data_IF_629297940021
#
_entry.id   IF_629297940021
#
_cell.length_a   1.000
_cell.length_b   1.000
_cell.length_c   1.000
_cell.angle_alpha   90.00
_cell.angle_beta   90.00
_cell.angle_gamma   90.00
#
_symmetry.space_group_name_H-M   'P 1'
#
loop_
_entity.id
_entity.type
_entity.pdbx_description
1 polymer ?
#
# COMPACT_ATOMS: atom_id res chain seq x y z
N UNK A 1 6.80 10.79 9.45
CA UNK A 1 6.87 9.50 8.34
C UNK A 1 7.53 9.62 7.12
N UNK A 2 7.85 10.89 6.26
CA UNK A 2 8.86 10.73 5.75
C UNK A 2 10.49 10.68 5.86
N UNK A 3 10.50 10.41 7.09
CA UNK A 3 11.86 10.04 7.51
C UNK A 3 12.09 8.09 7.75
N UNK A 4 11.50 7.16 7.48
CA UNK A 4 12.16 6.28 6.56
C UNK A 4 12.29 5.82 5.30
N UNK A 5 13.37 5.52 4.78
CA UNK A 5 14.07 5.51 4.04
C UNK A 5 13.63 4.16 3.43
N UNK A 6 13.13 3.08 3.90
CA UNK A 6 12.38 1.76 3.49
C UNK A 6 10.72 2.62 3.13
N UNK A 7 10.23 3.05 3.49
CA UNK A 7 8.69 3.73 3.25
C UNK A 7 8.99 4.36 1.60
N UNK A 8 10.16 4.61 1.33
CA UNK A 8 10.12 4.84 0.00
C UNK A 8 10.18 4.01 -0.96
N UNK A 9 10.59 2.79 -0.90
CA UNK A 9 10.60 1.66 -1.60
C UNK A 9 9.05 0.73 -2.12
N UNK A 10 9.02 0.68 -3.05
CA UNK A 10 7.37 -0.35 -3.63
C UNK A 10 8.26 -1.85 -3.36
N UNK A 11 7.29 -2.33 -2.63
CA UNK A 11 7.46 -4.12 -2.52
C UNK A 11 8.00 -4.32 -1.15
N UNK A 12 7.57 -3.24 -0.27
CA UNK A 12 7.80 -3.79 1.28
C UNK A 12 6.98 -4.94 1.46
N UNK A 13 7.85 -6.18 2.32
CA UNK A 13 7.12 -7.40 2.64
C UNK A 13 5.92 -7.41 3.27
N UNK A 14 5.06 -7.84 3.01
CA UNK A 14 3.78 -8.36 4.42
C UNK A 14 4.15 -9.05 5.52
N UNK A 15 3.47 -8.65 7.06
CA UNK A 15 4.11 -9.68 8.16
C UNK A 15 4.11 -11.13 8.29
N UNK A 16 3.56 -11.56 7.16
CA UNK A 16 3.23 -13.24 7.01
C UNK A 16 4.35 -13.81 6.08
N UNK A 17 4.53 -13.00 5.08
CA UNK A 17 5.76 -12.87 4.21
C UNK A 17 7.52 -12.56 4.92
N UNK A 18 7.00 -11.83 5.69
CA UNK A 18 8.39 -11.90 6.35
C UNK A 18 8.27 -12.76 7.69
N UNK A 19 7.26 -13.34 8.48
CA UNK A 19 7.34 -14.49 8.95
C UNK A 19 7.78 -15.62 8.12
N UNK A 20 7.44 -15.90 7.13
CA UNK A 20 7.49 -16.96 6.45
C UNK A 20 9.11 -16.98 6.01
N UNK A 21 9.60 -16.11 5.73
CA UNK A 21 11.14 -16.04 5.20
C UNK A 21 12.17 -15.65 6.59
N UNK A 22 11.99 -15.42 7.86
CA UNK A 22 12.11 -15.61 9.01
C UNK A 22 12.47 -16.69 9.17
N UNK A 23 11.46 -17.88 9.23
CA UNK A 23 11.24 -19.37 9.36
C UNK A 23 12.54 -19.96 8.66
N UNK A 24 12.47 -20.12 7.54
CA UNK A 24 13.39 -20.31 6.73
C UNK A 24 14.99 -19.95 6.99
N UNK A 25 15.02 -18.78 6.98
CA UNK A 25 16.36 -18.08 7.73
C UNK A 25 16.90 -18.91 8.88
N UNK A 26 15.92 -18.51 9.86
CA UNK A 26 16.30 -19.50 11.10
C UNK A 26 16.43 -20.97 11.29
N UNK A 27 16.12 -21.53 10.03
CA UNK A 27 16.62 -22.99 10.19
C UNK A 27 17.59 -23.31 9.09
N UNK A 28 18.10 -22.53 8.21
CA UNK A 28 18.66 -22.62 7.29
C UNK A 28 20.33 -21.97 7.89
N UNK A 29 20.42 -21.37 8.29
CA UNK A 29 21.18 -20.92 9.28
C UNK A 29 22.21 -22.53 10.52
N UNK A 30 21.13 -23.29 11.16
CA UNK A 30 21.76 -24.06 11.83
C UNK A 30 22.03 -25.51 10.64
N UNK A 31 21.59 -25.11 9.94
CA UNK A 31 21.71 -26.37 8.78
C UNK A 31 22.83 -26.86 7.73
N UNK A 32 22.70 -25.44 7.31
CA UNK A 32 24.21 -25.80 6.09
C UNK A 32 24.51 -24.54 5.55
N UNK A 33 23.47 -23.16 5.69
CA UNK A 33 23.55 -22.00 5.10
C UNK A 33 24.24 -21.18 6.14
N UNK A 34 25.61 -20.83 5.23
CA UNK A 34 26.29 -19.70 5.86
C UNK A 34 26.62 -18.07 5.53
N UNK A 35 25.71 -17.94 4.51
CA UNK A 35 25.96 -16.85 3.65
C UNK A 35 24.62 -16.36 3.16
N UNK A 36 23.61 -15.15 3.35
CA UNK A 36 23.04 -14.80 2.75
C UNK A 36 23.11 -13.48 2.00
N UNK A 37 22.34 -13.73 0.35
CA UNK A 37 22.79 -13.09 -0.80
C UNK A 37 21.46 -12.17 -1.35
N UNK A 38 21.70 -10.88 -1.47
CA UNK A 38 19.95 -9.89 -1.00
C UNK A 38 20.56 -9.12 -2.44
N UNK A 39 20.38 -9.72 -3.42
CA UNK A 39 19.98 -8.77 -4.72
C UNK A 39 19.10 -8.49 -5.36
N UNK A 40 18.64 -6.76 -5.47
CA UNK A 40 17.80 -6.47 -5.35
C UNK A 40 17.65 -5.43 -4.18
N UNK A 41 18.32 -5.35 -3.32
CA UNK A 41 18.17 -4.89 -1.59
C UNK A 41 17.76 -4.13 -1.44
N UNK A 42 16.95 -3.34 -2.38
CA UNK A 42 16.08 -2.00 -1.74
C UNK A 42 16.17 -1.48 -1.09
N UNK A 43 15.61 -1.74 0.41
CA UNK A 43 15.70 -1.37 1.47
C UNK A 43 16.50 -1.78 2.73
N UNK A 44 16.89 -3.31 2.40
CA UNK A 44 17.66 -3.74 2.73
C UNK A 44 16.97 -4.77 3.68
N UNK A 45 15.70 -5.14 3.31
CA UNK A 45 14.75 -5.79 4.13
C UNK A 45 15.00 -7.44 4.64
N UNK A 46 15.87 -7.85 3.70
CA UNK A 46 15.92 -9.16 3.49
C UNK A 46 17.38 -9.75 4.73
N UNK A 47 17.87 -8.17 4.49
CA UNK A 47 19.49 -8.20 5.66
C UNK A 47 18.98 -8.17 7.08
N UNK A 48 18.06 -7.22 7.17
CA UNK A 48 17.53 -7.08 8.26
C UNK A 48 16.64 -8.57 9.28
N UNK A 49 15.95 -9.07 7.76
CA UNK A 49 15.72 -10.43 8.63
C UNK A 49 16.52 -11.49 9.04
N UNK A 50 17.84 -11.24 7.91
CA UNK A 50 18.73 -12.43 8.21
C UNK A 50 19.48 -12.19 9.33
N UNK A 51 19.91 -10.38 10.04
CA UNK A 51 20.32 -10.57 11.49
C UNK A 51 19.67 -10.49 12.35
N UNK A 52 18.36 -10.49 12.61
CA UNK A 52 17.40 -10.76 13.48
C UNK A 52 17.26 -12.35 13.56
N UNK A 53 17.65 -13.39 12.43
CA UNK A 53 17.67 -14.49 12.70
C UNK A 53 18.90 -15.32 13.08
N UNK A 54 20.04 -14.42 13.38
CA UNK A 54 21.29 -14.91 14.03
C UNK A 54 22.09 -15.05 13.18
N UNK A 55 22.30 -14.69 11.73
CA UNK A 55 23.22 -14.54 10.99
C UNK A 55 24.13 -13.10 11.30
N UNK A 56 25.29 -13.24 11.49
CA UNK A 56 26.63 -12.42 11.65
C UNK A 56 26.04 -11.26 10.11
N UNK A 57 26.38 -10.24 10.40
CA UNK A 57 26.39 -8.98 9.18
C UNK A 57 27.56 -9.46 8.39
N UNK A 58 28.47 -9.95 8.70
CA UNK A 58 29.54 -10.80 7.82
C UNK A 58 29.10 -11.52 6.73
N UNK A 59 28.16 -12.31 6.86
CA UNK A 59 27.75 -13.48 6.28
C UNK A 59 26.77 -13.01 5.36
N UNK A 60 26.14 -11.62 5.21
CA UNK A 60 25.25 -10.89 4.75
C UNK A 60 26.04 -10.13 3.30
N UNK A 61 25.75 -10.58 2.18
CA UNK A 61 25.98 -10.01 0.89
C UNK A 61 24.93 -9.14 0.06
N UNK A 62 25.00 -7.96 -0.45
CA UNK A 62 23.91 -7.25 -0.62
C UNK A 62 23.92 -6.46 -2.03
N UNK A 63 23.05 -6.65 -3.19
CA UNK A 63 23.82 -5.37 -3.80
C UNK A 63 22.33 -4.86 -4.96
N UNK A 64 22.40 -3.73 -5.49
CA UNK A 64 21.20 -3.14 -5.82
C UNK A 64 21.94 -2.34 -7.27
N UNK A 65 21.35 -2.02 -8.00
CA UNK A 65 21.66 -1.06 -9.30
C UNK A 65 20.70 0.35 -9.27
N UNK A 66 19.94 0.53 -7.84
CA UNK A 66 19.44 2.02 -7.79
C UNK A 66 20.25 2.98 -7.20
N UNK A 67 20.86 4.43 -7.40
CA UNK A 67 20.81 5.02 -6.96
C UNK A 67 20.49 5.19 -5.29
N UNK A 68 19.11 5.53 -4.60
CA UNK A 68 18.83 5.29 -3.26
C UNK A 68 19.43 4.25 -2.64
N UNK A 69 19.23 3.19 -2.98
CA UNK A 69 19.61 1.85 -1.96
C UNK A 69 21.57 1.97 -1.94
N UNK A 70 22.31 2.20 -3.26
CA UNK A 70 23.80 2.53 -2.93
C UNK A 70 23.86 3.82 -2.57
N UNK A 71 23.07 5.00 -2.11
CA UNK A 71 23.49 5.99 -1.21
C UNK A 71 23.26 5.21 0.09
N UNK A 72 22.31 4.21 0.24
CA UNK A 72 22.08 3.40 1.92
C UNK A 72 22.99 2.04 1.95
N UNK A 73 23.42 1.40 1.10
CA UNK A 73 24.40 0.68 0.95
C UNK A 73 25.49 0.97 1.31
N UNK A 74 26.16 2.03 0.85
CA UNK A 74 27.61 2.87 1.07
C UNK A 74 27.80 3.49 2.72
N UNK A 75 26.58 4.11 3.21
CA UNK A 75 26.32 4.52 4.43
C UNK A 75 26.30 3.12 5.45
N UNK A 76 25.88 2.24 5.12
CA UNK A 76 25.64 1.45 6.18
C UNK A 76 27.15 0.25 6.53
N UNK A 77 27.07 0.25 5.10
CA UNK A 77 29.58 -0.40 4.96
C UNK A 77 30.16 0.59 5.28
N UNK A 78 29.42 1.59 5.19
CA UNK A 78 31.21 2.82 6.00
C UNK A 78 31.81 3.28 4.59
N UNK A 79 31.17 2.84 3.30
CA UNK A 79 32.10 3.13 2.06
C UNK A 79 32.11 4.56 1.76
N UNK A 80 33.07 5.19 1.22
CA UNK A 80 32.61 6.66 0.82
C UNK A 80 31.94 6.65 -0.10
N UNK A 81 31.02 7.93 -0.50
CA UNK A 81 29.82 8.33 -1.35
C UNK A 81 30.43 9.02 -2.49
N UNK A 82 31.83 9.35 -2.46
CA UNK A 82 32.79 10.22 -3.43
C UNK A 82 32.79 8.80 -4.93
N UNK A 83 32.86 7.64 -4.22
CA UNK A 83 32.67 6.38 -5.35
C UNK A 83 31.13 6.55 -6.07
N UNK A 84 30.67 7.07 -5.98
CA UNK A 84 29.13 7.31 -6.51
C UNK A 84 28.78 8.15 -7.59
N UNK A 85 29.84 9.43 -7.49
CA UNK A 85 30.08 10.69 -7.99
C UNK A 85 28.72 11.24 -8.47
N UNK A 86 28.00 11.62 -6.89
CA UNK A 86 26.97 11.89 -6.98
C UNK A 86 26.62 13.51 -7.37
N UNK A 87 25.73 14.14 -7.90
CA UNK A 87 25.34 15.20 -9.00
C UNK A 87 24.19 15.48 -8.66
N UNK A 88 23.74 16.80 -8.00
CA UNK A 88 21.98 17.01 -7.58
C UNK A 88 21.85 18.35 -7.88
N UNK A 89 20.73 18.68 -8.70
CA UNK A 89 20.33 20.43 -8.90
C UNK A 89 20.46 20.99 -7.62
N UNK A 90 20.80 22.02 -7.44
CA UNK A 90 20.68 22.52 -5.86
C UNK A 90 21.47 22.22 -4.55
N UNK A 91 22.40 21.75 -5.08
CA UNK A 91 23.51 21.00 -3.98
C UNK A 91 24.91 21.00 -4.49
N UNK A 92 26.00 21.33 -3.38
CA UNK A 92 26.91 20.95 -3.83
C UNK A 92 27.44 19.57 -3.63
N UNK A 93 28.42 19.10 -4.53
CA UNK A 93 29.27 17.93 -4.48
C UNK A 93 29.38 17.45 -2.64
N UNK A 94 30.04 18.69 -2.01
CA UNK A 94 30.47 18.45 -0.86
C UNK A 94 29.24 17.87 -0.28
N UNK A 95 28.47 18.49 -0.15
CA UNK A 95 26.56 18.35 0.60
C UNK A 95 26.89 16.79 0.46
N UNK A 96 26.71 16.20 -1.41
CA UNK A 96 26.16 15.00 -1.17
C UNK A 96 26.99 13.92 -0.85
N UNK A 97 28.51 14.18 0.03
CA UNK A 97 28.57 13.42 0.97
C UNK A 97 28.21 13.33 2.24
N UNK A 98 27.45 13.61 3.03
CA UNK A 98 26.89 13.44 3.47
C UNK A 98 25.71 12.20 3.16
N UNK A 99 24.84 11.25 3.45
CA UNK A 99 24.64 10.01 3.27
C UNK A 99 23.16 10.27 3.28
N UNK A 100 22.18 11.16 4.99
CA UNK A 100 21.34 11.63 4.88
C UNK A 100 20.81 13.12 4.08
N UNK A 101 22.00 14.05 3.45
CA UNK A 101 21.55 14.60 2.67
C UNK A 101 21.56 14.35 1.05
N UNK A 102 22.35 13.20 0.60
CA UNK A 102 21.95 12.74 -0.44
C UNK A 102 20.75 12.08 -0.71
N UNK A 103 20.24 11.01 0.24
CA UNK A 103 18.86 11.00 0.22
C UNK A 103 17.95 11.81 0.32
N UNK A 104 17.99 12.44 1.15
CA UNK A 104 17.17 13.89 0.99
C UNK A 104 16.76 14.93 -0.45
N UNK A 105 17.92 15.07 -1.08
CA UNK A 105 18.14 15.80 -2.52
C UNK A 105 17.54 14.28 -3.44
N UNK A 106 17.74 13.68 -3.23
CA UNK A 106 17.65 12.14 -4.02
C UNK A 106 15.71 12.35 -4.20
N UNK A 107 15.50 12.20 -2.79
CA UNK A 107 13.63 12.34 -2.48
C UNK A 107 12.74 13.56 -3.15
N UNK A 108 13.56 14.39 -2.74
CA UNK A 108 13.53 16.06 -3.28
C UNK A 108 13.10 16.23 -4.73
N UNK A 109 13.91 15.81 -5.18
CA UNK A 109 13.96 15.85 -7.09
C UNK A 109 13.23 15.00 -7.21
N UNK A 110 13.02 13.47 -7.08
CA UNK A 110 11.88 12.93 -7.70
C UNK A 110 10.58 12.83 -7.40
N UNK A 111 10.81 14.11 -6.09
CA UNK A 111 9.20 14.49 -6.58
C UNK A 111 8.60 15.60 -7.14
N UNK A 112 9.51 16.51 -7.73
CA UNK A 112 9.55 18.32 -8.57
C UNK A 112 8.62 17.28 -9.79
N UNK A 113 9.08 16.12 -10.76
CA UNK A 113 7.83 15.83 -11.74
C UNK A 113 6.88 15.54 -11.54
N UNK A 114 6.16 15.82 -10.27
CA UNK A 114 4.97 15.84 -9.74
C UNK A 114 4.15 16.88 -8.97
N UNK A 115 5.10 17.79 -9.01
CA UNK A 115 4.78 19.33 -8.32
C UNK A 115 3.49 19.92 -8.81
N UNK A 116 2.75 19.57 -9.82
CA UNK A 116 1.62 20.19 -10.19
C UNK A 116 0.43 19.77 -9.48
N UNK A 117 0.58 18.61 -8.84
CA UNK A 117 -0.13 17.91 -8.04
C UNK A 117 -0.29 18.67 -6.70
N UNK A 118 -1.02 19.03 -6.13
CA UNK A 118 -1.22 19.93 -4.90
C UNK A 118 -0.51 18.59 -3.32
N UNK A 119 -0.83 17.71 -3.68
CA UNK A 119 -0.12 16.95 -2.38
C UNK A 119 1.35 16.96 -2.79
N UNK A 120 1.83 16.41 -3.97
CA UNK A 120 3.67 16.80 -4.03
C UNK A 120 3.80 18.17 -3.90
N UNK A 121 3.03 19.12 -3.85
CA UNK A 121 3.51 20.59 -3.99
C UNK A 121 3.94 21.01 -2.65
N UNK A 122 2.52 20.85 -1.69
CA UNK A 122 2.49 20.73 -0.48
C UNK A 122 3.56 19.76 0.20
N UNK A 123 4.15 18.94 -0.34
CA UNK A 123 5.10 17.77 0.65
C UNK A 123 6.65 19.06 0.40
N UNK A 124 6.74 18.81 -1.05
CA UNK A 124 8.07 19.67 -1.53
C UNK A 124 8.51 20.90 -0.76
N UNK A 125 7.16 21.68 -0.66
CA UNK A 125 7.07 22.90 0.31
C UNK A 125 7.53 22.21 1.78
N UNK A 126 6.68 21.37 2.43
CA UNK A 126 7.57 20.40 3.53
C UNK A 126 8.99 20.86 3.41
N UNK A 127 9.70 19.96 2.79
CA UNK A 127 11.11 19.53 3.15
C UNK A 127 11.60 20.44 2.74
N UNK A 128 11.37 21.83 2.14
CA UNK A 128 12.34 23.05 1.88
C UNK A 128 12.45 24.02 3.47
N UNK A 129 10.84 23.99 3.84
CA UNK A 129 11.32 24.58 5.18
C UNK A 129 11.40 23.81 6.61
N UNK A 130 12.01 22.70 6.63
CA UNK A 130 12.14 21.63 7.72
C UNK A 130 13.43 20.91 6.86
N UNK A 131 13.78 21.00 6.34
CA UNK A 131 15.25 20.36 5.54
C UNK A 131 15.86 20.00 6.72
N UNK A 132 16.21 20.94 7.48
CA UNK A 132 17.37 19.97 8.73
C UNK A 132 16.67 18.90 9.33
N UNK A 133 15.65 19.02 9.92
CA UNK A 133 14.96 17.90 10.38
C UNK A 133 14.17 16.91 9.45
N UNK A 134 14.24 17.27 8.62
CA UNK A 134 14.11 15.85 7.42
C UNK A 134 15.31 15.15 7.46
N UNK A 135 16.53 15.88 7.09
CA UNK A 135 17.97 15.07 6.86
C UNK A 135 18.65 14.45 8.62
N UNK A 136 18.06 15.59 9.71
CA UNK A 136 18.50 14.98 11.19
C UNK A 136 17.42 13.22 11.46
N UNK A 137 16.25 12.94 10.43
CA UNK A 137 15.61 11.82 10.94
C UNK A 137 16.16 11.21 9.84
N UNK A 138 16.95 11.54 8.79
CA UNK A 138 17.25 10.48 7.79
C UNK A 138 18.71 9.87 8.13
N UNK A 139 19.21 10.60 9.06
CA UNK A 139 20.66 10.24 9.57
C UNK A 139 20.30 9.39 10.61
N UNK A 140 19.53 9.66 11.46
CA UNK A 140 19.28 9.04 12.68
C UNK A 140 18.53 7.55 12.52
N UNK A 141 18.11 7.49 11.20
CA UNK A 141 17.66 6.05 10.24
C UNK A 141 18.68 5.08 9.72
N UNK A 142 20.01 6.15 9.22
CA UNK A 142 21.09 6.20 8.63
C UNK A 142 21.53 4.92 9.96
N UNK A 143 22.02 5.75 10.96
CA UNK A 143 22.77 5.29 12.19
C UNK A 143 22.23 3.74 12.44
N UNK A 144 20.86 4.14 12.93
CA UNK A 144 20.01 2.74 12.89
C UNK A 144 20.46 1.35 12.57
N UNK A 145 20.20 1.28 11.13
CA UNK A 145 20.57 0.17 10.12
C UNK A 145 22.00 0.48 10.32
N UNK A 146 23.27 1.24 10.35
CA UNK A 146 24.80 0.79 10.43
C UNK A 146 24.62 0.16 11.30
N UNK A 147 24.22 0.51 12.94
CA UNK A 147 24.08 -0.21 14.34
C UNK A 147 24.14 -1.58 13.77
N UNK A 148 23.06 -2.01 13.16
CA UNK A 148 22.70 -3.45 12.91
C UNK A 148 23.27 -4.32 11.84
N UNK A 149 23.30 -3.48 10.59
CA UNK A 149 24.15 -4.37 9.37
C UNK A 149 25.79 -3.90 9.20
N UNK A 150 26.47 -2.98 10.43
CA UNK A 150 27.42 -3.11 10.07
C UNK A 150 28.60 -3.83 10.20
N UNK A 151 29.39 -4.20 8.92
CA UNK A 151 30.39 -5.42 8.66
C UNK A 151 29.25 -6.23 7.43
N UNK A 152 28.64 -6.16 7.17
CA UNK A 152 27.62 -6.77 5.78
C UNK A 152 28.97 -6.09 4.80
N UNK A 153 28.71 -6.99 3.35
CA UNK A 153 28.94 -6.23 1.67
C UNK A 153 28.21 -5.71 1.73
N UNK A 154 27.94 -4.41 0.75
CA UNK A 154 27.09 -3.78 -0.60
C UNK A 154 28.37 -3.66 -1.42
N UNK A 155 27.35 -3.97 -2.80
CA UNK A 155 28.18 -3.26 -3.74
C UNK A 155 26.89 -2.76 -4.72
N UNK A 156 27.27 -1.60 -5.61
CA UNK A 156 26.04 -0.78 -6.58
C UNK A 156 27.03 -2.02 -7.76
N UNK A 157 25.48 -3.35 -8.01
CA UNK A 157 26.10 -4.15 -9.09
C UNK A 157 24.62 -4.50 -9.71
N UNK A 158 24.30 -5.30 -10.69
CA UNK A 158 23.32 -6.11 -11.13
C UNK A 158 23.16 -7.25 -10.66
N UNK A 159 21.55 -8.07 -10.46
CA UNK A 159 21.75 -8.86 -9.82
C UNK A 159 21.73 -9.99 -10.57
N UNK A 160 22.00 -10.03 -11.83
CA UNK A 160 22.77 -11.24 -13.09
C UNK A 160 24.09 -11.52 -12.72
N UNK A 161 24.93 -10.89 -12.12
CA UNK A 161 25.89 -10.79 -12.02
C UNK A 161 26.23 -11.42 -10.71
N UNK A 162 26.05 -10.76 -9.30
CA UNK A 162 26.14 -11.00 -7.85
C UNK A 162 25.29 -12.11 -8.36
N UNK A 163 24.52 -13.15 -8.64
CA UNK A 163 23.71 -14.47 -9.07
C UNK A 163 25.15 -15.09 -9.13
N UNK A 164 25.41 -15.25 -10.49
CA UNK A 164 26.87 -15.73 -10.99
C UNK A 164 27.94 -15.94 -10.49
N UNK A 165 28.32 -14.80 -9.61
CA UNK A 165 29.17 -15.44 -8.78
C UNK A 165 28.75 -16.35 -7.30
N UNK A 166 27.66 -16.52 -7.27
CA UNK A 166 26.84 -17.51 -5.71
C UNK A 166 26.42 -18.66 -6.45
N UNK A 167 26.62 -19.00 -7.78
CA UNK A 167 25.52 -19.93 -8.24
C UNK A 167 26.22 -21.11 -7.87
N UNK A 168 27.02 -21.52 -7.52
CA UNK A 168 27.72 -22.57 -7.40
C UNK A 168 28.25 -22.58 -5.85
N UNK A 169 27.58 -21.97 -5.04
CA UNK A 169 28.44 -21.64 -3.90
C UNK A 169 26.59 -22.74 -3.42
N UNK A 170 27.53 -23.82 -2.64
CA UNK A 170 26.05 -24.63 -2.09
C UNK A 170 25.81 -23.90 -0.32
N UNK A 171 26.20 -23.25 0.34
CA UNK A 171 26.40 -22.51 1.53
C UNK A 171 25.74 -21.25 1.40
N UNK A 172 25.12 -20.68 0.29
CA UNK A 172 24.61 -19.19 -0.46
C UNK A 172 22.70 -19.81 -0.56
N UNK A 173 22.41 -19.02 0.39
CA UNK A 173 20.32 -18.31 0.13
C UNK A 173 20.82 -17.21 -0.18
N UNK A 174 20.15 -16.84 -1.27
CA UNK A 174 20.03 -16.40 -2.26
C UNK A 174 18.54 -15.59 -1.97
N UNK A 175 17.72 -14.26 -1.80
CA UNK A 175 16.79 -13.97 -1.53
C UNK A 175 16.59 -12.87 -2.45
N UNK A 176 16.24 -13.35 -3.78
CA UNK A 176 16.34 -12.24 -4.65
C UNK A 176 14.45 -11.23 -4.80
N UNK A 177 14.72 -10.37 -5.06
CA UNK A 177 12.99 -9.77 -5.37
C UNK A 177 13.08 -8.25 -6.18
N UNK A 178 13.42 -9.44 -7.48
CA UNK A 178 13.66 -8.44 -8.86
C UNK A 178 12.04 -7.40 -8.76
N UNK A 179 12.40 -6.71 -9.88
CA UNK A 179 11.55 -5.71 -9.92
C UNK A 179 10.56 -6.16 -11.36
N UNK A 180 8.93 -6.78 -10.73
CA UNK A 180 8.36 -7.21 -11.44
C UNK A 180 7.55 -6.24 -11.75
N UNK A 181 7.46 -5.29 -11.92
CA UNK A 181 6.09 -3.92 -12.20
C UNK A 181 5.88 -4.20 -13.65
N UNK A 182 5.02 -4.18 -14.29
CA UNK A 182 4.42 -3.89 -15.66
C UNK A 182 4.93 -2.52 -16.35
N UNK A 183 5.15 -1.60 -15.09
CA UNK A 183 4.92 -0.12 -15.35
C UNK A 183 6.56 0.55 -15.54
N UNK A 184 7.48 0.07 -15.37
CA UNK A 184 8.71 -0.06 -15.34
C UNK A 184 9.19 0.63 -13.52
N UNK A 185 10.15 -0.07 -13.42
CA UNK A 185 10.60 0.15 -12.09
C UNK A 185 11.14 1.53 -12.20
N UNK A 186 12.02 2.05 -13.08
CA UNK A 186 12.91 3.45 -13.11
C UNK A 186 12.11 4.93 -13.18
N UNK A 187 10.85 4.25 -13.60
CA UNK A 187 9.75 5.41 -13.48
C UNK A 187 9.13 6.15 -11.89
N UNK A 188 9.66 5.14 -11.09
CA UNK A 188 8.92 5.69 -9.65
C UNK A 188 10.35 6.13 -8.68
N UNK A 189 11.46 6.11 -9.68
CA UNK A 189 12.80 6.62 -8.73
C UNK A 189 13.40 7.41 -9.81
N UNK A 190 12.93 8.23 -11.03
CA UNK A 190 12.93 8.75 -12.06
C UNK A 190 13.26 10.28 -11.42
N UNK A 191 14.73 11.18 -11.39
CA UNK A 191 14.90 12.30 -10.86
C UNK A 191 15.00 13.22 -12.00
N UNK A 192 14.17 13.16 -13.21
CA UNK A 192 14.12 13.49 -14.19
C UNK A 192 15.61 14.29 -14.72
N UNK A 193 16.71 13.89 -14.79
CA UNK A 193 18.02 13.65 -14.66
C UNK A 193 18.32 14.94 -13.33
N UNK A 194 17.44 15.41 -12.68
CA UNK A 194 18.16 16.15 -11.54
C UNK A 194 19.50 15.77 -10.65
N UNK A 195 19.29 13.95 -10.63
CA UNK A 195 20.59 13.80 -9.83
C UNK A 195 20.70 12.90 -11.20
N UNK A 196 21.93 13.08 -10.86
CA UNK A 196 22.90 11.82 -11.19
C UNK A 196 24.06 11.46 -10.65
N UNK A 197 25.22 9.69 -10.89
CA UNK A 197 25.69 9.91 -10.41
C UNK A 197 26.24 8.24 -11.35
N UNK A 198 27.54 7.89 -11.13
CA UNK A 198 28.41 6.68 -11.89
C UNK A 198 27.35 5.53 -11.54
N UNK A 199 26.43 5.26 -12.45
CA UNK A 199 25.28 3.68 -12.54
C UNK A 199 26.45 3.04 -12.62
N UNK A 200 25.98 1.79 -12.10
CA UNK A 200 26.68 0.46 -12.76
C UNK A 200 25.80 -0.01 -14.33
N UNK A 201 26.59 -0.84 -14.64
CA UNK A 201 26.15 -1.34 -16.33
C UNK A 201 25.20 -2.69 -15.95
N UNK A 202 23.89 -2.37 -15.75
CA UNK A 202 22.84 -3.38 -15.69
C UNK A 202 21.48 -3.83 -16.75
N UNK A 203 20.96 -4.53 -16.74
CA UNK A 203 20.03 -5.14 -17.73
C UNK A 203 18.23 -4.84 -16.97
N UNK A 204 17.63 -4.22 -18.05
CA UNK A 204 16.27 -3.81 -17.67
C UNK A 204 15.53 -5.48 -17.58
N UNK A 205 15.10 -5.87 -16.12
CA UNK A 205 14.14 -7.11 -16.01
C UNK A 205 13.26 -7.04 -16.69
N UNK A 206 13.12 -7.82 -17.68
CA UNK A 206 12.05 -7.99 -18.07
C UNK A 206 10.76 -8.24 -17.43
N UNK A 207 9.28 -8.07 -16.21
CA UNK A 207 8.50 -8.42 -16.18
C UNK A 207 7.74 -9.80 -16.56
N UNK A 208 7.71 -9.56 -18.07
CA UNK A 208 7.05 -10.80 -18.51
C UNK A 208 8.27 -12.41 -18.78
N UNK A 209 9.54 -11.99 -18.97
CA UNK A 209 10.29 -13.21 -19.22
C UNK A 209 11.23 -13.56 -18.10
N UNK A 210 11.29 -12.46 -17.59
CA UNK A 210 12.99 -12.37 -16.40
C UNK A 210 12.62 -12.86 -15.37
N UNK A 211 11.25 -13.58 -15.21
CA UNK A 211 11.23 -14.59 -13.83
C UNK A 211 11.64 -16.10 -14.14
N UNK A 212 10.88 -16.40 -15.63
CA UNK A 212 11.37 -16.95 -16.09
C UNK A 212 12.99 -17.53 -16.45
N UNK A 213 13.50 -16.69 -17.20
CA UNK A 213 14.65 -16.80 -17.51
C UNK A 213 15.76 -16.60 -16.04
N UNK A 214 15.04 -16.36 -14.40
CA UNK A 214 15.74 -16.52 -13.62
C UNK A 214 15.89 -17.97 -12.89
N UNK A 215 14.93 -18.28 -12.82
CA UNK A 215 14.44 -19.69 -12.84
C UNK A 215 15.22 -20.74 -13.57
N UNK A 216 15.15 -20.65 -14.45
CA UNK A 216 16.03 -21.46 -15.39
C UNK A 216 17.21 -21.53 -15.40
N UNK A 217 17.79 -20.13 -15.17
CA UNK A 217 19.48 -20.23 -15.04
C UNK A 217 19.65 -21.05 -13.44
N UNK A 218 18.64 -20.77 -12.36
CA UNK A 218 19.02 -21.53 -10.90
C UNK A 218 18.51 -22.61 -10.82
N UNK A 219 18.00 -23.34 -11.65
CA UNK A 219 17.45 -24.79 -12.04
C UNK A 219 18.13 -25.85 -10.87
N UNK A 220 19.79 -25.53 -12.35
CA UNK A 220 20.58 -26.48 -11.13
C UNK A 220 21.81 -25.83 -10.92
N UNK A 221 21.62 -24.52 -10.08
CA UNK A 221 22.28 -24.17 -9.13
C UNK A 221 22.59 -25.11 -7.46
N UNK A 222 23.54 -24.69 -7.09
CA UNK A 222 24.18 -25.08 -5.99
C UNK A 222 23.47 -24.50 -4.76
N UNK A 223 23.09 -22.99 -4.93
CA UNK A 223 22.85 -22.20 -4.26
C UNK A 223 21.40 -22.66 -3.55
N UNK A 224 20.63 -22.38 -2.66
CA UNK A 224 19.11 -21.96 -2.81
C UNK A 224 18.85 -20.85 -2.75
N UNK A 225 17.88 -20.35 -3.97
CA UNK A 225 17.14 -19.39 -4.00
C UNK A 225 15.40 -19.08 -3.71
N UNK A 226 15.47 -18.14 -3.10
CA UNK A 226 14.21 -17.42 -2.76
C UNK A 226 14.00 -16.81 -3.80
N UNK A 227 12.42 -16.82 -4.62
CA UNK A 227 12.89 -15.08 -5.20
C UNK A 227 11.03 -15.17 -5.06
N UNK A 228 11.06 -13.37 -4.81
CA UNK A 228 9.57 -13.17 -4.56
C UNK A 228 8.95 -12.06 -6.04
N UNK A 229 7.74 -12.63 -6.25
CA UNK A 229 7.45 -12.41 -8.10
C UNK A 229 5.77 -12.15 -7.40
N UNK A 230 5.72 -11.22 -8.47
CA UNK A 230 4.02 -10.69 -8.74
C UNK A 230 3.78 -11.14 -10.24
N UNK A 231 2.67 -12.40 -9.74
CA UNK A 231 2.04 -12.98 -11.09
C UNK A 231 1.50 -12.45 -11.05
N UNK A 232 0.48 -12.77 -12.85
CA UNK A 232 -0.77 -13.28 -13.11
C UNK A 232 -1.63 -14.18 -12.49
N UNK A 233 -2.77 -14.66 -12.70
CA UNK A 233 -3.80 -15.45 -12.55
C UNK A 233 -2.90 -16.80 -13.34
N UNK A 234 -2.74 -17.86 -13.04
CA UNK A 234 -2.19 -18.61 -13.85
C UNK A 234 -0.88 -19.22 -14.47
N UNK A 235 0.02 -18.17 -14.04
CA UNK A 235 1.61 -18.05 -14.71
C UNK A 235 2.39 -17.76 -14.01
N UNK A 236 2.93 -18.86 -13.50
CA UNK A 236 4.10 -19.42 -12.25
C UNK A 236 5.53 -19.84 -12.82
N UNK A 237 6.38 -18.87 -13.14
CA UNK A 237 7.48 -18.95 -13.40
C UNK A 237 8.44 -20.51 -12.65
N UNK A 238 8.18 -20.06 -11.76
CA UNK A 238 8.38 -21.27 -10.69
C UNK A 238 7.48 -21.86 -9.62
N UNK A 239 8.07 -22.76 -8.75
CA UNK A 239 7.66 -23.53 -7.56
C UNK A 239 6.97 -22.59 -6.60
N UNK A 240 5.89 -22.32 -6.43
CA UNK A 240 5.48 -21.59 -5.18
C UNK A 240 5.74 -22.43 -3.94
N UNK A 241 6.18 -21.39 -3.17
CA UNK A 241 6.55 -22.17 -1.20
C UNK A 241 5.77 -21.41 -0.23
N UNK A 242 5.21 -20.38 -0.92
CA UNK A 242 4.26 -19.24 -0.25
C UNK A 242 3.70 -18.57 -1.09
N UNK A 243 2.37 -18.35 -0.77
CA UNK A 243 1.57 -17.23 -2.39
C UNK A 243 0.91 -16.42 -0.54
N UNK A 244 0.68 -15.24 -1.36
CA UNK A 244 -0.44 -14.11 -0.56
C UNK A 244 -1.72 -13.32 -1.57
N UNK A 245 -2.56 -13.11 -1.56
CA UNK A 245 -3.77 -12.50 -2.33
C UNK A 245 -2.72 -11.63 -2.59
N UNK A 246 -3.04 -10.46 -3.69
CA UNK A 246 -2.50 -9.20 -3.93
C UNK A 246 -3.73 -8.28 -3.59
N UNK A 247 -3.65 -6.87 -3.31
CA UNK A 247 -4.91 -6.06 -2.65
C UNK A 247 -4.98 -5.63 -3.93
N UNK A 248 -4.89 -5.62 -5.40
CA UNK A 248 -4.73 -5.56 -6.81
C UNK A 248 -5.63 -6.35 -7.81
N UNK A 249 -6.91 -5.84 -7.90
CA UNK A 249 -7.43 -7.41 -8.99
C UNK A 249 -7.36 -8.84 -9.50
N UNK A 250 -6.96 -9.33 -8.33
CA UNK A 250 -6.70 -10.76 -8.19
C UNK A 250 -5.04 -11.44 -8.47
N UNK A 251 -3.90 -10.62 -8.19
CA UNK A 251 -3.02 -10.82 -8.84
C UNK A 251 -2.74 -10.96 -7.22
N UNK A 252 -1.84 -12.42 -7.35
CA UNK A 252 -1.44 -13.41 -6.28
C UNK A 252 0.52 -12.81 -6.59
N UNK A 253 1.06 -12.70 -5.29
CA UNK A 253 2.27 -12.90 -4.95
C UNK A 253 2.99 -13.88 -4.70
N UNK A 254 4.20 -14.68 -5.07
CA UNK A 254 5.12 -15.63 -4.70
C UNK A 254 6.11 -15.74 -4.09
N UNK A 255 6.40 -16.16 -2.88
CA UNK A 255 7.69 -16.72 -2.41
C UNK A 255 8.19 -17.73 -3.49
N UNK A 256 9.17 -18.11 -4.50
CA UNK A 256 9.24 -19.36 -5.45
C UNK A 256 11.05 -19.52 -4.80
N UNK A 257 11.00 -20.88 -5.41
CA UNK A 257 12.40 -21.68 -5.38
C UNK A 257 12.84 -22.58 -6.31
N UNK A 258 13.91 -22.33 -6.36
CA UNK A 258 14.68 -23.73 -7.24
C UNK A 258 14.69 -24.85 -6.46
N UNK A 259 14.58 -25.32 -5.12
CA UNK A 259 14.29 -25.96 -4.36
C UNK A 259 12.83 -26.33 -3.03
N UNK A 260 11.79 -26.95 -4.29
CA UNK A 260 10.67 -26.54 -2.92
C UNK A 260 10.52 -27.70 -2.22
N UNK A 261 11.39 -28.75 -2.49
CA UNK A 261 11.37 -29.79 -0.95
C UNK A 261 12.25 -29.28 0.31
N UNK A 262 13.52 -28.79 -0.32
CA UNK A 262 14.54 -28.24 0.86
C UNK A 262 13.55 -27.10 1.75
N UNK A 263 12.76 -26.37 1.13
CA UNK A 263 12.12 -25.02 1.65
C UNK A 263 11.28 -25.43 2.51
N UNK A 264 10.28 -26.61 2.01
CA UNK A 264 9.25 -27.02 2.92
C UNK A 264 9.75 -28.01 4.22
N UNK A 265 10.88 -28.48 3.79
CA UNK A 265 11.94 -28.60 5.33
C UNK A 265 12.27 -27.62 6.16
N UNK A 266 12.40 -26.75 5.67
CA UNK A 266 12.83 -25.07 6.77
C UNK A 266 12.03 -24.28 6.98
N UNK A 267 11.09 -24.50 6.13
CA UNK A 267 9.88 -24.08 7.15
C UNK A 267 9.34 -25.06 7.74
N UNK A 268 9.59 -25.92 7.98
CA UNK A 268 8.98 -27.14 9.10
C UNK A 268 7.35 -27.54 8.14
N UNK A 269 6.99 -27.75 7.15
CA UNK A 269 6.11 -27.72 6.15
C UNK A 269 4.90 -26.38 6.68
N UNK A 270 5.26 -25.45 7.31
CA UNK A 270 4.47 -24.25 7.61
C UNK A 270 4.26 -23.77 6.12
N UNK A 271 3.22 -22.68 6.09
CA UNK A 271 3.21 -21.95 4.64
C UNK A 271 3.13 -22.42 3.79
N UNK A 272 3.41 -23.77 2.82
CA UNK A 272 2.96 -24.00 1.90
C UNK A 272 2.11 -23.40 0.97
N UNK A 273 2.32 -22.59 0.23
CA UNK A 273 1.53 -21.79 -0.49
C UNK A 273 0.89 -22.92 -1.55
N UNK A 274 -1.09 -22.76 -1.28
CA UNK A 274 -1.45 -23.39 -2.05
C UNK A 274 -1.82 -21.52 -2.91
N UNK A 275 -2.33 -21.42 -4.31
CA UNK A 275 -2.48 -20.68 -4.90
C UNK A 275 -3.69 -20.05 -4.26
N UNK A 276 -3.95 -18.63 -3.89
CA UNK A 276 -4.89 -17.98 -3.30
C UNK A 276 -6.05 -17.57 -4.38
N UNK A 277 -6.83 -18.69 -5.03
CA UNK A 277 -8.09 -18.01 -5.72
C UNK A 277 -9.01 -16.94 -5.24
N UNK A 278 -8.58 -16.04 -5.35
CA UNK A 278 -9.26 -14.34 -5.17
C UNK A 278 -10.81 -14.66 -6.04
N UNK A 279 -11.44 -15.87 -4.82
CA UNK A 279 -13.01 -15.91 -5.29
C UNK A 279 -13.75 -14.31 -4.47
N UNK A 280 -13.32 -13.62 -5.95
CA UNK A 280 -14.60 -12.34 -5.63
C UNK A 280 -15.95 -12.63 -5.39
N UNK A 281 -16.57 -12.80 -4.59
CA UNK A 281 -17.60 -13.36 -4.06
C UNK A 281 -18.84 -12.52 -3.47
N UNK A 282 -20.28 -12.69 -3.72
CA UNK A 282 -21.02 -12.01 -3.16
C UNK A 282 -21.91 -12.64 -1.87
N UNK A 283 -22.09 -11.99 -0.92
CA UNK A 283 -22.50 -12.66 0.29
C UNK A 283 -23.26 -14.01 0.00
N UNK A 284 -23.74 -14.96 0.73
CA UNK A 284 -24.75 -15.59 0.54
C UNK A 284 -26.17 -15.28 1.27
N UNK A 285 -27.15 -13.77 0.54
CA UNK A 285 -27.61 -13.44 1.08
C UNK A 285 -28.81 -12.99 -0.71
N UNK A 286 -30.03 -12.29 -0.43
CA UNK A 286 -30.67 -11.49 -2.00
C UNK A 286 -30.26 -10.36 -1.77
N UNK A 287 -30.13 -9.14 -2.97
CA UNK A 287 -30.31 -8.22 -2.79
C UNK A 287 -31.68 -7.49 -2.71
N UNK A 288 -31.29 -6.40 -2.13
CA UNK A 288 -32.44 -5.17 -1.83
C UNK A 288 -33.46 -5.28 -3.59
N UNK A 289 -34.80 -5.47 -3.53
CA UNK A 289 -35.35 -4.94 -4.40
C UNK A 289 -35.08 -3.77 -4.87
N UNK A 290 -34.77 -2.84 -6.46
CA UNK A 290 -34.73 -1.70 -6.31
C UNK A 290 -35.97 -0.70 -6.42
N UNK A 291 -36.94 -1.30 -6.22
CA UNK A 291 -38.49 -1.29 -6.01
C UNK A 291 -38.99 -1.33 -4.52
N UNK A 292 -38.10 -1.76 -3.45
CA UNK A 292 -38.90 -1.93 -2.26
C UNK A 292 -38.98 -0.99 -1.25
N UNK A 293 -40.32 -1.41 -0.89
CA UNK A 293 -41.02 0.18 0.12
C UNK A 293 -40.42 -0.21 1.68
N UNK A 294 -39.89 1.14 2.14
CA UNK A 294 -39.43 1.68 3.39
C UNK A 294 -41.03 1.87 4.18
N UNK A 295 -40.43 1.41 5.57
CA UNK A 295 -41.50 1.77 6.41
C UNK A 295 -40.91 1.91 7.76
N UNK A 296 -41.88 2.25 8.83
CA UNK A 296 -41.15 1.88 10.21
C UNK A 296 -41.20 0.87 10.80
N UNK A 297 -41.64 -0.18 9.86
CA UNK A 297 -41.30 -1.89 10.48
C UNK A 297 -39.96 -2.25 9.83
N UNK A 298 -39.15 -1.27 8.72
CA UNK A 298 -38.19 -2.15 8.03
C UNK A 298 -37.19 -2.64 9.00
N UNK A 299 -36.37 -3.47 9.10
CA UNK A 299 -35.45 -3.56 10.01
C UNK A 299 -34.21 -3.58 9.10
N UNK A 300 -33.26 -2.81 10.19
CA UNK A 300 -32.09 -2.12 8.73
C UNK A 300 -30.48 -2.74 10.18
N UNK A 301 -29.84 -3.13 9.58
CA UNK A 301 -28.64 -3.48 10.51
C UNK A 301 -27.03 -3.76 9.62
N UNK A 302 -26.09 -3.43 10.45
CA UNK A 302 -24.93 -3.67 9.36
C UNK A 302 -24.28 -4.30 10.09
N UNK A 303 -23.60 -5.32 9.27
CA UNK A 303 -22.42 -6.45 9.23
C UNK A 303 -21.15 -5.79 8.98
N UNK A 304 -19.99 -6.57 9.44
CA UNK A 304 -18.92 -5.96 9.27
C UNK A 304 -18.27 -7.60 7.77
N UNK A 305 -18.01 -7.33 7.07
CA UNK A 305 -17.31 -8.09 5.75
C UNK A 305 -16.20 -7.96 5.35
N UNK A 306 -15.77 -9.19 4.86
CA UNK A 306 -14.40 -9.34 4.23
C UNK A 306 -14.17 -8.39 2.64
N UNK A 307 -12.84 -8.22 2.48
CA UNK A 307 -12.50 -7.13 1.72
C UNK A 307 -13.18 -7.98 0.24
N UNK A 308 -13.17 -8.78 -0.03
CA UNK A 308 -13.83 -9.90 -1.15
C UNK A 308 -14.92 -10.00 -1.50
N UNK A 309 -15.54 -10.07 -0.51
CA UNK A 309 -17.03 -9.58 -0.47
C UNK A 309 -17.66 -8.33 -0.33
N UNK A 310 -17.24 -7.19 -0.41
CA UNK A 310 -16.92 -6.19 -0.32
C UNK A 310 -16.58 -5.44 -2.20
N UNK A 311 -15.78 -6.25 -2.33
CA UNK A 311 -15.17 -5.97 -3.91
C UNK A 311 -16.12 -6.61 -4.68
N UNK A 312 -16.95 -7.32 -4.76
CA UNK A 312 -18.09 -7.92 -5.51
C UNK A 312 -19.11 -7.58 -5.23
N UNK A 313 -19.58 -6.04 -4.15
CA UNK A 313 -20.79 -5.31 -4.99
C UNK A 313 -20.36 -3.85 -4.87
N UNK A 314 -18.89 -4.06 -4.83
CA UNK A 314 -18.21 -2.30 -5.54
C UNK A 314 -18.18 -2.60 -7.12
N UNK A 315 -17.88 -3.89 -7.49
CA UNK A 315 -17.87 -4.25 -8.65
C UNK A 315 -19.24 -4.01 -9.21
N UNK A 316 -20.37 -4.47 -8.70
CA UNK A 316 -21.71 -4.64 -9.20
C UNK A 316 -22.37 -3.36 -9.49
N UNK A 317 -22.00 -2.18 -7.92
CA UNK A 317 -22.94 -0.91 -8.12
C UNK A 317 -22.05 0.06 -8.73
N UNK A 318 -21.17 0.24 -9.39
CA UNK A 318 -19.89 1.60 -9.78
C UNK A 318 -20.00 0.95 -11.44
N UNK A 319 -20.47 2.20 -12.09
CA UNK A 319 -20.45 2.48 -13.30
C UNK A 319 -19.16 2.56 -13.94
N UNK A 320 -18.38 3.20 -12.97
CA UNK A 320 -17.06 4.01 -13.13
C UNK A 320 -15.48 3.07 -12.69
N UNK A 321 -14.02 4.19 -12.33
CA UNK A 321 -13.70 3.60 -11.16
C UNK A 321 -13.88 3.31 -10.12
N UNK A 322 -13.12 1.91 -9.51
CA UNK A 322 -13.58 0.93 -8.24
C UNK A 322 -12.01 1.95 -7.25
N UNK A 323 -12.34 3.43 -6.98
CA UNK A 323 -11.80 3.87 -5.85
C UNK A 323 -10.92 2.74 -4.77
N UNK A 324 -9.94 3.10 -3.84
CA UNK A 324 -9.33 2.73 -3.06
C UNK A 324 -9.95 1.86 -1.75
N UNK A 325 -9.31 0.69 -1.97
CA UNK A 325 -9.52 -0.21 -0.55
C UNK A 325 -9.92 0.23 0.92
N UNK A 326 -10.71 0.10 1.32
CA UNK A 326 -10.72 0.06 3.39
C UNK A 326 -10.23 -1.09 3.80
N UNK A 327 -9.58 0.02 5.01
CA UNK A 327 -9.33 -1.98 5.97
C UNK A 327 -10.44 -2.29 6.65
N UNK A 328 -11.75 -1.78 6.98
CA UNK A 328 -13.11 -2.02 7.61
C UNK A 328 -13.96 -1.79 6.56
N UNK A 329 -14.72 -3.10 6.16
CA UNK A 329 -15.60 -3.04 5.39
C UNK A 329 -16.91 -3.31 6.05
N UNK A 330 -17.83 -2.81 5.80
CA UNK A 330 -19.70 -3.34 5.81
C UNK A 330 -20.54 -3.65 4.97
N UNK A 331 -21.40 -4.45 5.67
CA UNK A 331 -22.99 -4.19 4.34
C UNK A 331 -23.45 -3.85 5.11
N UNK A 332 -24.93 -3.01 4.73
CA UNK A 332 -25.99 -2.93 4.83
C UNK A 332 -27.08 -3.47 4.56
N UNK A 333 -27.68 -4.09 5.42
CA UNK A 333 -28.73 -4.66 5.12
C UNK A 333 -30.53 -4.53 5.43
N UNK A 334 -31.08 -4.62 4.86
CA UNK A 334 -32.50 -4.31 5.00
C UNK A 334 -33.51 -5.52 4.89
N UNK A 335 -33.97 -5.55 5.85
CA UNK A 335 -35.19 -7.00 6.16
C UNK A 335 -34.26 -7.98 5.31
N UNK A 336 -33.02 -8.50 6.08
CA UNK A 336 -31.96 -9.55 5.27
C UNK A 336 -31.24 -9.34 4.08
N UNK A 337 -31.95 -8.48 3.12
CA UNK A 337 -31.61 -8.00 1.69
C UNK A 337 -29.82 -7.04 1.65
N UNK A 338 -29.46 -7.64 1.14
CA UNK A 338 -28.17 -6.38 1.15
C UNK A 338 -28.62 -5.33 0.69
N UNK A 339 -28.45 -4.08 0.79
CA UNK A 339 -29.00 -2.81 0.10
C UNK A 339 -27.28 -1.99 -0.34
N UNK A 340 -26.45 -1.84 0.23
CA UNK A 340 -24.77 -1.24 -0.08
C UNK A 340 -24.24 -1.62 1.04
N UNK A 341 -22.68 -1.36 0.67
CA UNK A 341 -21.65 -1.28 1.21
C UNK A 341 -20.44 -0.41 1.33
N UNK A 342 -19.92 -0.24 2.55
CA UNK A 342 -18.93 0.89 2.68
C UNK A 342 -17.97 0.68 3.77
N UNK A 343 -16.58 1.44 3.51
CA UNK A 343 -15.57 1.14 3.99
C UNK A 343 -15.04 2.32 4.68
N UNK A 344 -14.43 2.49 5.67
CA UNK A 344 -13.93 3.51 6.44
C UNK A 344 -12.50 3.26 6.72
N UNK A 345 -11.68 3.88 6.87
CA UNK A 345 -10.13 4.10 7.04
C UNK A 345 -10.48 5.25 8.07
N UNK A 346 -9.30 5.01 9.30
CA UNK A 346 -8.56 5.81 10.17
C UNK A 346 -7.63 6.99 9.48
N UNK A 347 -7.91 8.54 10.25
CA UNK A 347 -7.26 9.45 9.50
C UNK A 347 -5.29 9.01 9.10
N UNK A 348 -4.84 8.35 10.40
CA UNK A 348 -3.56 7.60 10.72
C UNK A 348 -3.21 7.59 9.19
N UNK A 349 -3.53 6.49 8.11
CA UNK A 349 -3.55 5.91 7.54
C UNK A 349 -3.28 6.76 6.19
N UNK A 350 -4.25 7.55 5.92
CA UNK A 350 -4.68 8.75 5.13
C UNK A 350 -3.13 9.70 5.15
N UNK A 351 -3.40 10.45 6.41
CA UNK A 351 -3.14 11.84 6.16
C UNK A 351 -1.19 11.52 7.42
N UNK A 352 -0.90 10.59 7.93
CA UNK A 352 0.54 10.31 7.52
C UNK A 352 1.30 10.69 6.65
N UNK A 353 1.13 10.86 5.44
CA UNK A 353 1.71 11.57 4.19
C UNK A 353 1.63 13.34 4.41
N UNK A 354 1.05 13.48 5.06
CA UNK A 354 1.58 15.24 5.52
C UNK A 354 1.80 15.74 6.80
N UNK A 355 2.30 14.90 7.48
CA UNK A 355 3.06 15.42 8.73
C UNK A 355 2.66 15.41 9.70
N UNK A 356 1.33 15.89 9.29
CA UNK A 356 0.17 16.64 10.46
C UNK A 356 -0.03 15.72 11.67
N UNK A 357 -0.15 16.77 12.76
CA UNK A 357 -1.06 16.20 13.73
C UNK A 357 -2.59 15.18 13.47
N UNK A 358 -2.37 13.72 14.53
CA UNK A 358 -3.53 13.38 14.05
C UNK A 358 -4.43 13.90 14.00
N UNK A 359 -5.37 14.75 12.71
CA UNK A 359 -6.74 15.01 12.98
C UNK A 359 -7.58 14.29 13.16
N UNK A 360 -8.85 14.12 14.13
CA UNK A 360 -10.01 13.81 14.56
C UNK A 360 -10.69 13.30 13.79
N UNK A 361 -10.14 13.23 12.10
CA UNK A 361 -11.22 12.79 10.98
C UNK A 361 -10.42 11.48 10.70
N UNK A 362 -11.77 10.53 9.97
CA UNK A 362 -11.75 9.25 9.54
C UNK A 362 -12.61 9.25 8.67
N UNK A 363 -11.89 8.64 7.46
CA UNK A 363 -12.35 8.52 6.32
C UNK A 363 -13.26 7.22 5.95
N UNK A 364 -14.52 8.10 5.17
CA UNK A 364 -15.46 7.36 3.94
C UNK A 364 -14.75 7.38 3.04
N UNK A 365 -13.69 5.70 2.73
CA UNK A 365 -13.47 5.53 1.47
C UNK A 365 -14.23 5.43 0.23
N UNK A 366 -15.43 4.64 0.70
CA UNK A 366 -16.08 4.88 -0.46
C UNK A 366 -17.69 4.22 0.33
N UNK A 367 -18.58 4.20 -0.33
CA UNK A 367 -20.31 3.54 -0.25
C UNK A 367 -21.06 3.75 -1.41
N UNK A 368 -21.20 2.40 -1.63
CA UNK A 368 -22.08 1.89 -2.66
C UNK A 368 -23.57 1.53 -2.26
N UNK A 369 -24.06 1.44 -3.29
CA UNK A 369 -25.79 1.14 -2.73
C UNK A 369 -26.73 0.62 -4.32
N UNK A 370 -27.29 -0.59 -4.31
CA UNK A 370 -28.44 -0.28 -4.89
C UNK A 370 -28.92 0.54 -5.50
N UNK A 371 -29.30 0.75 -6.62
CA UNK A 371 -30.01 1.96 -7.44
C UNK A 371 -31.26 1.66 -7.50
N UNK A 372 -31.85 2.33 -6.32
CA UNK A 372 -33.05 2.35 -5.99
C UNK A 372 -34.30 3.25 -6.77
N UNK A 373 -35.32 2.90 -6.95
CA UNK A 373 -36.35 3.83 -7.77
C UNK A 373 -36.59 5.08 -7.04
N UNK A 374 -36.95 5.33 -5.95
CA UNK A 374 -37.70 5.82 -5.32
C UNK A 374 -36.77 6.84 -3.92
N UNK A 375 -36.09 5.92 -3.11
CA UNK A 375 -35.33 6.31 -1.90
C UNK A 375 -34.12 6.29 -2.52
N UNK A 376 -32.80 7.51 -1.56
CA UNK A 376 -31.88 7.38 -1.53
C UNK A 376 -31.32 7.05 -0.49
N UNK A 377 -30.66 5.59 -0.88
CA UNK A 377 -30.58 4.47 0.03
C UNK A 377 -28.76 5.06 -0.07
N UNK A 378 -28.17 5.37 -0.74
CA UNK A 378 -26.90 5.97 -0.38
C UNK A 378 -26.81 6.90 0.77
N UNK A 379 -27.78 7.95 0.77
CA UNK A 379 -27.85 8.88 1.95
C UNK A 379 -28.38 8.35 3.38
N UNK A 380 -28.83 7.15 3.60
CA UNK A 380 -28.70 6.02 4.74
C UNK A 380 -27.69 5.43 4.65
N UNK A 381 -27.01 4.90 3.92
CA UNK A 381 -25.58 4.36 4.07
C UNK A 381 -24.67 5.69 4.44
N UNK A 382 -24.79 6.86 4.05
CA UNK A 382 -24.12 7.96 4.20
C UNK A 382 -23.89 7.94 6.00
N UNK A 383 -25.28 8.38 5.89
CA UNK A 383 -26.10 8.56 7.64
C UNK A 383 -25.35 7.19 8.31
N UNK A 384 -25.54 5.67 8.55
CA UNK A 384 -25.02 5.09 8.86
C UNK A 384 -23.17 5.02 9.35
N UNK A 385 -22.51 5.40 8.56
CA UNK A 385 -20.95 5.70 8.26
C UNK A 385 -20.89 6.81 9.03
N UNK A 386 -21.77 7.46 9.94
CA UNK A 386 -21.25 8.54 10.56
C UNK A 386 -21.74 8.80 11.92
N UNK A 387 -21.58 7.26 12.19
CA UNK A 387 -22.19 6.49 13.65
C UNK A 387 -20.44 6.19 14.54
N UNK A 388 -21.11 6.60 15.54
CA UNK A 388 -19.37 6.24 16.57
C UNK A 388 -19.20 5.06 16.15
N UNK A 389 -19.70 3.78 17.02
CA UNK A 389 -19.42 2.52 16.73
C UNK A 389 -18.45 1.84 16.08
N UNK A 390 -19.10 2.07 14.39
CA UNK A 390 -17.84 2.06 13.69
C UNK A 390 -16.52 2.42 13.44
N UNK A 391 -16.37 3.35 13.41
CA UNK A 391 -15.00 4.21 14.27
C UNK A 391 -13.91 3.76 14.86
N UNK A 392 -14.87 3.27 16.03
CA UNK A 392 -14.13 3.22 16.88
C UNK A 392 -13.48 1.45 16.57
N UNK A 393 -13.99 1.06 16.23
CA UNK A 393 -13.65 -1.00 15.89
C UNK A 393 -12.17 -0.64 14.95
N UNK A 394 -11.51 0.81 14.38
CA UNK A 394 -10.81 0.93 13.53
C UNK A 394 -9.13 1.45 13.86
N UNK A 395 -9.93 2.34 15.19
CA UNK A 395 -9.10 3.53 15.93
C UNK A 395 -8.54 2.65 16.88
N UNK A 396 -7.22 2.89 16.87
CA UNK A 396 -6.30 2.69 18.57
C UNK A 396 -7.16 3.10 18.96
N UNK A 397 -6.41 3.00 20.36
CA UNK A 397 -7.06 3.59 21.81
C UNK A 397 -6.77 5.04 22.10
N UNK A 398 -5.50 5.07 21.53
CA UNK A 398 -4.97 7.13 21.41
C UNK A 398 -5.82 7.81 20.11
N UNK A 399 -6.70 7.33 19.13
CA UNK A 399 -7.20 7.65 18.48
C UNK A 399 -8.60 8.08 18.41
N UNK A 400 -9.24 6.90 19.51
CA UNK A 400 -10.77 7.19 19.98
C UNK A 400 -10.99 8.32 20.50
N UNK A 401 -9.95 8.81 21.34
CA UNK A 401 -10.56 10.29 21.81
C UNK A 401 -10.53 11.25 21.33
N UNK A 402 -10.07 11.32 19.89
CA UNK A 402 -9.36 12.14 19.13
C UNK A 402 -10.39 12.17 17.79
N UNK A 403 -11.07 11.20 17.17
CA UNK A 403 -11.84 10.60 16.32
C UNK A 403 -13.36 11.49 16.60
N UNK A 404 -13.87 12.85 15.94
CA UNK A 404 -14.31 13.62 15.95
C UNK A 404 -15.58 13.41 14.84
N UNK A 405 -14.72 13.79 13.74
CA UNK A 405 -15.55 13.99 12.45
C UNK A 405 -15.31 12.59 11.38
N UNK A 406 -16.35 12.67 10.20
CA UNK A 406 -16.16 11.70 9.14
C UNK A 406 -15.96 12.84 7.51
N UNK A 407 -14.62 12.16 7.23
CA UNK A 407 -14.60 12.77 5.89
C UNK A 407 -14.80 12.15 4.66
N UNK A 408 -15.14 12.85 3.43
CA UNK A 408 -15.12 12.00 1.98
C UNK A 408 -14.96 12.55 1.23
N UNK A 409 -14.11 12.20 -0.20
CA UNK A 409 -14.12 12.94 -1.44
C UNK A 409 -14.66 12.68 -2.08
N UNK A 410 -15.73 12.67 -3.19
CA UNK A 410 -16.31 12.46 -4.57
C UNK A 410 -15.87 13.29 -5.46
N UNK A 411 -15.75 12.62 -6.39
CA UNK A 411 -15.24 12.98 -7.94
C UNK A 411 -16.37 12.96 -8.71
N UNK A 412 -17.19 14.29 -9.20
CA UNK A 412 -17.77 14.40 -9.97
C UNK A 412 -17.57 15.05 -11.28
N UNK A 413 -18.56 15.58 -12.06
CA UNK A 413 -18.82 16.76 -13.46
C UNK A 413 -19.38 17.75 -12.50
N UNK A 414 -20.34 17.66 -11.23
CA UNK A 414 -20.65 18.23 -10.80
C UNK A 414 -20.96 19.30 -9.57
N UNK A 415 -20.84 20.54 -9.36
CA UNK A 415 -20.44 21.11 -8.34
C UNK A 415 -20.56 20.95 -6.98
N UNK A 416 -21.63 20.09 -7.26
CA UNK A 416 -22.31 19.42 -5.63
C UNK A 416 -22.57 17.69 -5.58
N UNK A 417 -22.34 17.12 -4.83
CA UNK A 417 -23.14 15.63 -4.95
C UNK A 417 -24.81 15.93 -4.06
N UNK A 418 -25.08 15.39 -5.23
CA UNK A 418 -26.83 15.14 -4.43
C UNK A 418 -27.12 14.44 -3.62
N UNK A 419 -26.39 13.30 -3.15
CA UNK A 419 -26.52 12.24 -2.59
C UNK A 419 -26.23 13.04 -0.76
N UNK A 420 -24.89 14.01 -1.02
CA UNK A 420 -23.85 14.63 0.75
C UNK A 420 -25.22 15.77 1.09
N UNK A 421 -26.17 16.28 0.09
CA UNK A 421 -26.77 17.68 0.71
C UNK A 421 -27.76 17.09 1.51
N UNK A 422 -28.01 18.10 2.58
CA UNK A 422 -28.19 17.62 3.91
C UNK A 422 -28.25 16.50 5.23
N UNK A 423 -26.81 15.67 4.41
CA UNK A 423 -26.20 14.42 5.41
C UNK A 423 -25.01 15.41 5.99
N UNK A 424 -24.18 15.91 5.25
CA UNK A 424 -22.62 16.06 5.30
C UNK A 424 -22.30 17.76 4.62
N UNK A 425 -21.91 17.97 5.53
CA UNK A 425 -21.25 19.70 5.14
C UNK A 425 -20.29 19.51 3.91
N UNK A 426 -20.25 20.52 2.51
CA UNK A 426 -18.97 20.57 1.76
C UNK A 426 -18.15 21.71 2.36
N UNK A 427 -17.01 21.20 2.87
CA UNK A 427 -15.74 21.73 2.97
C UNK A 427 -15.02 22.10 2.49
N UNK A 428 -14.90 21.84 0.75
CA UNK A 428 -13.97 22.34 -0.05
C UNK A 428 -14.54 21.90 -1.64
N UNK A 429 -14.33 22.65 -2.57
CA UNK A 429 -14.43 22.33 -3.72
C UNK A 429 -13.34 22.66 -4.97
N UNK A 430 -12.60 21.72 -4.90
CA UNK A 430 -11.66 22.05 -6.30
C UNK A 430 -12.18 21.57 -7.96
N UNK A 431 -12.08 22.66 -8.81
CA UNK A 431 -12.36 21.95 -10.02
C UNK A 431 -11.30 21.82 -10.80
N UNK A 432 -10.97 20.44 -11.63
CA UNK A 432 -9.99 20.47 -12.62
C UNK A 432 -11.09 20.71 -13.88
N UNK A 433 -10.01 21.14 -14.48
CA UNK A 433 -10.54 21.08 -16.42
C UNK A 433 -10.58 20.35 -16.86
N UNK A 434 -10.16 18.91 -16.67
CA UNK A 434 -10.33 17.58 -17.71
C UNK A 434 -11.20 16.64 -16.87
N UNK A 435 -11.61 16.90 -15.34
CA UNK A 435 -11.94 15.63 -14.85
C UNK A 435 -13.14 16.23 -13.57
N UNK A 436 -13.38 17.49 -13.84
CA UNK A 436 -14.42 17.96 -13.37
C UNK A 436 -14.39 18.45 -11.69
N UNK A 437 -14.85 18.50 -11.32
CA UNK A 437 -14.89 18.79 -9.36
C UNK A 437 -14.51 16.85 -8.68
N UNK A 438 -13.30 18.12 -7.24
CA UNK A 438 -13.05 17.48 -6.25
C UNK A 438 -14.02 17.77 -5.04
N UNK A 439 -14.64 17.27 -4.61
CA UNK A 439 -15.47 17.62 -3.74
C UNK A 439 -15.28 16.86 -2.29
N UNK A 440 -14.90 17.71 -1.48
CA UNK A 440 -14.09 17.58 0.30
C UNK A 440 -15.73 17.51 1.11
N UNK A 441 -16.35 16.59 1.53
CA UNK A 441 -17.66 16.87 2.51
C UNK A 441 -17.09 16.20 3.84
N UNK A 442 -17.63 17.14 5.28
CA UNK A 442 -17.36 17.07 6.29
C UNK A 442 -18.47 16.46 7.42
N UNK A 443 -18.83 15.66 8.44
CA UNK A 443 -19.75 15.91 9.03
C UNK A 443 -19.04 15.51 10.20
N UNK A 444 -19.69 15.49 11.70
CA UNK A 444 -19.19 15.47 12.65
C UNK A 444 -19.79 13.30 13.28
N UNK A 445 -19.29 12.82 13.70
CA UNK A 445 -19.67 11.37 14.36
C UNK A 445 -20.59 11.84 15.48
N UNK A 446 -21.53 10.93 15.37
CA UNK A 446 -22.90 10.92 15.97
C UNK A 446 -22.88 9.37 16.84
N UNK A 447 -23.40 9.52 18.05
CA UNK A 447 -23.51 8.29 19.32
C UNK A 447 -24.79 8.11 19.23
N UNK A 448 -25.23 7.43 18.04
CA UNK A 448 -26.52 6.91 17.89
C UNK A 448 -26.79 5.43 17.33
N UNK A 449 -27.84 4.55 17.37
CA UNK A 449 -27.94 3.22 17.10
C UNK A 449 -28.44 3.08 15.67
N UNK A 450 -28.44 2.26 15.00
CA UNK A 450 -28.69 1.92 13.79
C UNK A 450 -30.35 2.51 13.73
N UNK A 451 -31.16 1.74 14.71
CA UNK A 451 -33.12 2.14 14.43
C UNK A 451 -32.77 3.80 14.54
N UNK A 452 -32.49 4.44 15.47
CA UNK A 452 -32.74 5.77 15.18
C UNK A 452 -32.04 6.58 14.31
N UNK A 453 -30.82 5.96 13.90
CA UNK A 453 -30.20 6.57 11.90
C UNK A 453 -30.91 6.33 10.82
N UNK A 454 -31.85 5.23 11.36
CA UNK A 454 -33.11 4.62 10.44
C UNK A 454 -34.47 5.27 10.21
N UNK A 455 -34.66 5.78 11.27
CA UNK A 455 -36.02 6.82 11.82
C UNK A 455 -35.40 7.64 11.34
N UNK A 456 -34.45 8.55 11.91
CA UNK A 456 -33.97 9.96 11.18
C UNK A 456 -34.18 10.11 9.66
N UNK A 457 -33.48 8.81 8.86
CA UNK A 457 -33.70 8.99 7.23
C UNK A 457 -34.44 8.71 7.11
N UNK A 458 -35.55 8.13 7.04
CA UNK A 458 -37.12 7.62 6.76
C UNK A 458 -37.81 9.17 7.13
N UNK A 459 -37.85 9.54 7.89
CA UNK A 459 -38.64 11.38 8.22
C UNK A 459 -37.94 12.31 7.29
N UNK A 460 -36.28 12.09 7.13
CA UNK A 460 -35.93 13.22 6.10
C UNK A 460 -36.21 12.53 4.80
N UNK A 461 -36.16 11.49 4.42
CA UNK A 461 -36.73 10.96 2.97
C UNK A 461 -38.41 11.23 2.58
N UNK A 462 -38.94 11.34 3.56
CA UNK A 462 -40.66 11.74 3.54
C UNK A 462 -40.92 12.92 3.41
N UNK A 463 -39.54 13.91 3.72
CA UNK A 463 -40.03 15.61 3.71
C UNK A 463 -39.28 16.02 2.49
N UNK A 464 -38.39 15.06 1.72
CA UNK A 464 -37.31 15.52 0.60
C UNK A 464 -38.10 15.16 -0.93
N UNK A 465 -38.87 14.18 -0.40
CA UNK A 465 -40.03 13.66 -1.42
C UNK A 465 -40.90 14.70 -1.88
N UNK A 466 -41.98 15.08 -0.43
CA UNK A 466 -42.56 16.08 -0.77
C UNK A 466 -41.97 17.22 -1.46
N UNK A 467 -40.82 17.72 -1.08
CA UNK A 467 -40.47 18.97 -1.74
C UNK A 467 -40.31 19.06 -3.09
N UNK A 468 -40.03 17.13 -3.47
CA UNK A 468 -39.89 16.94 -5.26
C UNK A 468 -41.22 17.14 -5.89
N UNK A 469 -42.47 16.48 -5.15
CA UNK A 469 -43.56 16.55 -5.79
C UNK A 469 -43.80 18.00 -5.99
N UNK A 470 -44.05 18.92 -5.25
CA UNK A 470 -43.98 20.45 -5.01
C UNK A 470 -43.77 21.22 -5.95
N UNK A 471 -42.36 20.91 -6.44
CA UNK A 471 -41.28 21.41 -7.19
C UNK A 471 -41.52 20.65 -8.57
N UNK A 472 -42.01 19.63 -8.84
CA UNK A 472 -42.64 19.00 -9.83
C UNK A 472 -43.88 19.68 -10.57
N UNK A 473 -44.66 19.62 -9.37
CA UNK A 473 -46.17 20.59 -9.85
C UNK A 473 -45.94 22.38 -10.64
N UNK A 474 -44.94 22.62 -10.01
CA UNK A 474 -44.34 24.14 -10.46
C UNK A 474 -43.97 24.67 -11.61
N UNK A 475 -43.83 23.48 -12.32
CA UNK A 475 -43.05 23.38 -13.72
C UNK A 475 -44.12 23.05 -14.69
#
# INVERSE_FOLDING_TARGET
>A
MFSNPGAFFLGTLVPSEQMFIKTVLESARVNRYNKVVEPCAGAFAMSHLAVQTGFAPQQIEASDVSMFTSIMGYAITGQSLEALELHADGFTDEELLNPAIALYAWKYLSMIKDAEKEYFYAHLIDMERRRDEHVAVLQQQLDRAKSILHGMSYRALDMWEHLEEVIDDPHALVIANPPTYTAGFEKYYDTCGRMTWKEPQYGIFDPETGLQELMDKVRDAKCLLLCYEENKPGETAGAPVFARYGVRDGINVYLTTNRPDEVVELSHGKHIARPLESKIEGLNCSILPTDYEFSEHTHVEVRKIEQRNAQYYRKLWTHNFIGASSPMNFAVFVDGMIAGVFGISNAALIMGAFGSQVSGDVFLMYGMTIPHRTHRVGRLLTMIAQNKPFVMDICSDLEKEKAKTLKTVQMTKYPEAKEMRGVMKLAARNKDPKKGYRLTYVSELKDRTIKQTYAEWLGKEKKWRKARTENMGKK
#
